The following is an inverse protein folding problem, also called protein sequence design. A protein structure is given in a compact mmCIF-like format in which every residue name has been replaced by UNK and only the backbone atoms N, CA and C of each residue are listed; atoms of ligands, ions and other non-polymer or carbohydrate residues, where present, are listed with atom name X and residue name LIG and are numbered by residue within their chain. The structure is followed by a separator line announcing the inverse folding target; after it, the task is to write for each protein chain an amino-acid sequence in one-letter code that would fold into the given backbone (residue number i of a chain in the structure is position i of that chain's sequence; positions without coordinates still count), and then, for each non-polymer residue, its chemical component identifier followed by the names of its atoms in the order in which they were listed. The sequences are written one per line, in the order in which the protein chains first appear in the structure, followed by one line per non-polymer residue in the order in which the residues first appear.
data_IF_294895755741
#
_entry.id   IF_294895755741
#
_cell.length_a   1.000
_cell.length_b   1.000
_cell.length_c   1.000
_cell.angle_alpha   90.00
_cell.angle_beta   90.00
_cell.angle_gamma   90.00
#
_symmetry.space_group_name_H-M   'P 1'
#
loop_
_entity.id
_entity.type
_entity.pdbx_description
1 polymer ?
#
# COMPACT_ATOMS: atom_id res chain seq x y z
N UNK A 1 -1.32 24.01 -18.55
CA UNK A 1 -1.81 23.81 -17.40
C UNK A 1 -0.82 24.11 -16.42
N UNK A 2 -1.63 25.13 -15.26
CA UNK A 2 -0.30 25.50 -14.11
C UNK A 2 -0.34 24.64 -12.77
N UNK A 3 0.92 24.19 -12.20
CA UNK A 3 0.59 23.47 -11.24
C UNK A 3 -0.20 23.86 -10.06
N UNK A 4 0.55 25.81 -10.20
CA UNK A 4 -0.17 25.98 -8.95
C UNK A 4 -1.58 25.91 -8.44
N UNK A 5 -1.89 26.63 -9.76
CA UNK A 5 -3.64 26.71 -10.21
C UNK A 5 -4.56 25.05 -9.62
N UNK A 6 -3.89 24.27 -10.33
CA UNK A 6 -4.55 23.01 -9.56
C UNK A 6 -4.45 22.48 -8.23
N UNK A 7 -3.06 23.06 -7.42
CA UNK A 7 -3.01 22.83 -5.91
C UNK A 7 -4.16 23.79 -5.45
N UNK A 8 -4.34 25.14 -6.27
CA UNK A 8 -5.66 26.09 -5.85
C UNK A 8 -7.42 25.22 -5.67
N UNK A 9 -7.24 24.53 -6.65
CA UNK A 9 -8.42 24.12 -7.04
C UNK A 9 -8.66 23.27 -5.88
N UNK A 10 -7.63 22.35 -5.83
CA UNK A 10 -7.68 20.68 -5.11
C UNK A 10 -8.26 21.68 -3.53
N UNK A 11 -7.40 22.83 -3.26
CA UNK A 11 -7.85 23.15 -1.61
C UNK A 11 -9.02 24.15 -1.73
N UNK A 12 -9.89 24.78 -2.73
CA UNK A 12 -11.12 25.29 -3.15
C UNK A 12 -12.42 24.61 -3.44
N UNK A 13 -12.07 23.16 -3.72
CA UNK A 13 -12.90 22.71 -4.33
C UNK A 13 -13.06 20.71 -4.75
N UNK A 14 -13.23 20.44 -5.28
CA UNK A 14 -12.66 18.69 -5.49
C UNK A 14 -11.87 18.58 -6.90
N UNK A 15 -11.01 17.96 -6.71
CA UNK A 15 -9.94 17.27 -7.36
C UNK A 15 -9.91 16.04 -7.80
N UNK A 16 -9.06 15.54 -8.65
CA UNK A 16 -9.56 13.88 -8.94
C UNK A 16 -7.70 13.60 -9.61
N UNK A 17 -7.11 12.65 -9.18
CA UNK A 17 -6.17 12.10 -9.88
C UNK A 17 -5.95 10.54 -10.36
N UNK A 18 -5.37 10.40 -11.00
CA UNK A 18 -5.34 8.83 -11.59
C UNK A 18 -4.42 8.55 -11.02
N UNK A 19 -4.31 7.39 -9.97
CA UNK A 19 -3.63 6.73 -9.22
C UNK A 19 -3.13 5.21 -9.52
N UNK A 20 -3.51 5.29 -10.45
CA UNK A 20 -4.04 3.36 -11.17
C UNK A 20 -2.23 2.62 -11.27
N UNK A 21 -1.72 3.61 -10.87
CA UNK A 21 0.13 3.32 -11.32
C UNK A 21 0.66 2.77 -10.06
N UNK A 22 -0.11 2.99 -9.09
CA UNK A 22 0.58 2.47 -7.68
C UNK A 22 0.32 1.15 -7.60
N UNK A 23 1.68 0.70 -7.00
CA UNK A 23 1.53 -0.75 -6.96
C UNK A 23 0.24 -1.62 -5.86
N UNK A 24 -0.11 -2.56 -6.07
CA UNK A 24 -1.38 -2.98 -5.32
C UNK A 24 -0.87 -4.06 -5.11
N UNK A 25 -0.55 -4.94 -3.79
CA UNK A 25 -0.26 -6.41 -3.48
C UNK A 25 -1.23 -6.83 -2.30
N UNK A 26 -1.51 -7.71 -2.06
CA UNK A 26 -2.48 -8.39 -0.96
C UNK A 26 -1.48 -9.54 -0.69
N UNK A 27 -1.64 -9.67 0.35
CA UNK A 27 -1.20 -10.67 1.59
C UNK A 27 -1.80 -11.67 2.15
N UNK A 28 -1.99 -12.38 2.57
CA UNK A 28 -3.30 -13.30 3.10
C UNK A 28 -2.57 -14.85 3.56
N UNK A 29 -2.82 -15.56 4.83
CA UNK A 29 -2.33 -17.15 5.28
C UNK A 29 -2.22 -16.76 7.03
N UNK A 30 -1.83 -17.76 7.47
CA UNK A 30 -1.81 -17.66 8.95
C UNK A 30 -0.83 -16.96 9.54
N UNK A 31 0.31 -16.86 9.03
CA UNK A 31 2.01 -16.28 9.15
C UNK A 31 1.63 -14.79 8.77
N UNK A 32 0.17 -14.19 7.93
CA UNK A 32 0.61 -12.93 7.33
C UNK A 32 1.03 -11.60 8.52
N UNK A 33 0.52 -11.88 10.14
CA UNK A 33 0.82 -10.82 10.57
C UNK A 33 2.50 -11.01 10.52
N UNK A 34 3.07 -12.34 11.48
CA UNK A 34 4.30 -12.60 11.61
C UNK A 34 5.38 -12.11 10.48
N UNK A 35 5.10 -12.15 9.59
CA UNK A 35 5.79 -11.77 8.00
C UNK A 35 5.62 -10.05 7.80
N UNK A 36 4.62 -9.95 8.04
CA UNK A 36 4.22 -8.06 7.88
C UNK A 36 5.10 -7.57 8.97
N UNK A 37 5.38 -7.99 10.08
CA UNK A 37 6.41 -7.59 11.41
C UNK A 37 7.57 -7.47 10.86
N UNK A 38 7.87 -8.58 10.45
CA UNK A 38 9.21 -9.02 9.74
C UNK A 38 9.81 -7.72 8.67
N UNK A 39 8.77 -7.87 7.91
CA UNK A 39 8.69 -6.88 6.45
C UNK A 39 9.12 -5.31 6.64
N UNK A 40 8.26 -4.76 7.73
CA UNK A 40 7.42 -3.62 8.04
C UNK A 40 7.85 -3.27 9.59
N UNK A 41 8.93 -2.07 9.85
CA UNK A 41 8.27 -1.75 10.79
C UNK A 41 6.74 -1.29 11.34
N UNK A 42 6.43 -1.83 12.59
CA UNK A 42 5.12 -1.63 12.72
C UNK A 42 4.22 -2.83 13.41
N UNK A 43 2.74 -2.11 13.92
CA UNK A 43 2.18 -2.82 15.10
C UNK A 43 0.67 -3.37 13.66
N UNK A 44 0.93 -4.37 13.12
CA UNK A 44 0.03 -4.54 12.16
C UNK A 44 -1.06 -5.67 12.67
N UNK A 45 -0.60 -6.09 13.77
CA UNK A 45 -1.26 -7.19 14.64
C UNK A 45 -3.04 -6.42 15.30
N UNK A 46 -2.70 -5.32 15.25
CA UNK A 46 -4.02 -4.54 16.27
C UNK A 46 -4.44 -3.74 14.56
N UNK A 47 -4.34 -3.42 14.06
CA UNK A 47 -4.97 -2.99 12.64
C UNK A 47 -6.12 -4.08 12.40
N UNK A 48 -7.70 -3.03 12.68
CA UNK A 48 -8.79 -4.08 12.19
C UNK A 48 -9.30 -3.56 10.89
N UNK A 49 -10.09 -4.31 11.49
CA UNK A 49 -10.86 -4.50 9.44
C UNK A 49 -11.05 -3.25 8.95
N UNK A 50 -11.19 -2.80 7.76
CA UNK A 50 -11.39 -1.75 7.20
C UNK A 50 -10.80 -0.41 7.59
N UNK A 51 -9.41 -0.85 8.64
CA UNK A 51 -9.11 0.50 8.62
C UNK A 51 -7.71 0.54 7.72
N UNK A 52 -6.90 1.50 7.70
CA UNK A 52 -5.72 1.62 7.22
C UNK A 52 -4.67 2.31 7.94
N UNK A 53 -3.23 2.17 7.81
CA UNK A 53 -2.09 2.67 7.96
C UNK A 53 -1.25 3.21 6.93
N UNK A 54 -0.18 4.30 7.26
CA UNK A 54 0.73 4.32 6.29
C UNK A 54 2.21 3.37 7.08
N UNK A 55 3.08 3.20 6.22
CA UNK A 55 3.75 2.21 6.67
C UNK A 55 5.09 2.31 5.35
N UNK A 56 6.39 2.23 6.37
CA UNK A 56 7.70 2.51 5.70
C UNK A 56 8.25 0.61 5.55
N UNK A 57 8.84 0.72 4.37
CA UNK A 57 9.88 -0.96 4.42
C UNK A 57 11.26 0.09 4.37
N UNK A 58 11.78 -1.06 4.82
CA UNK A 58 13.09 -0.45 5.58
C UNK A 58 13.96 -1.69 5.05
N UNK A 59 15.22 -1.82 4.05
CA UNK A 59 16.46 -2.41 3.61
C UNK A 59 17.15 -3.24 4.57
N UNK A 60 17.47 -4.11 4.89
CA UNK A 60 18.54 -4.55 5.78
C UNK A 60 19.77 -3.89 5.84
N UNK A 61 20.06 -2.38 4.67
CA UNK A 61 20.81 -1.27 5.11
C UNK A 61 20.36 -0.36 5.89
N UNK A 62 19.37 -0.71 5.97
CA UNK A 62 18.75 0.61 7.18
C UNK A 62 17.96 1.76 6.55
N UNK A 63 18.34 1.45 4.99
CA UNK A 63 17.78 2.69 4.30
C UNK A 63 16.33 2.68 3.50
N UNK A 64 15.70 3.66 3.90
CA UNK A 64 13.67 4.10 3.24
C UNK A 64 13.88 3.22 1.60
N UNK A 65 13.31 1.79 1.82
CA UNK A 65 13.31 0.51 0.96
C UNK A 65 12.07 1.34 -0.02
N UNK A 66 10.83 1.55 0.67
CA UNK A 66 9.43 1.79 0.53
C UNK A 66 8.62 2.41 0.94
N UNK A 67 7.89 3.17 0.50
CA UNK A 67 6.17 3.51 1.80
C UNK A 67 5.47 3.14 1.05
N UNK A 68 4.31 3.59 1.68
CA UNK A 68 2.83 2.86 1.19
C UNK A 68 2.12 2.71 2.55
N UNK A 69 0.24 2.28 2.10
CA UNK A 69 -0.73 2.26 2.60
C UNK A 69 -0.71 0.61 3.17
N UNK A 70 -1.32 0.34 4.51
CA UNK A 70 -1.57 -0.76 4.35
C UNK A 70 -2.89 -0.61 5.28
N UNK A 71 -3.69 -1.68 4.77
CA UNK A 71 -5.12 -1.74 4.73
C UNK A 71 -5.48 -3.52 5.21
N UNK A 72 -6.34 -3.53 6.48
CA UNK A 72 -6.85 -4.57 6.37
C UNK A 72 -7.72 -5.10 5.93
N UNK A 73 -8.33 -5.36 4.43
CA UNK A 73 -9.19 -5.59 3.59
C UNK A 73 -10.99 -7.03 4.36
N UNK A 74 -10.00 -7.72 5.06
CA UNK A 74 -10.98 -8.80 5.46
C UNK A 74 -9.66 -9.21 6.82
N UNK A 75 -10.73 -10.11 7.42
CA UNK A 75 -10.28 -10.72 8.83
C UNK A 75 -8.74 -11.62 8.06
N UNK A 76 -7.22 -11.57 8.24
CA UNK A 76 -6.39 -12.08 7.66
C UNK A 76 -6.00 -11.68 6.38
N UNK A 77 -6.74 -10.86 5.53
CA UNK A 77 -6.15 -10.32 4.42
C UNK A 77 -5.90 -8.66 4.25
N UNK A 78 -4.53 -8.27 3.52
CA UNK A 78 -3.87 -7.11 3.94
C UNK A 78 -3.44 -6.80 2.41
N UNK A 79 -3.94 -5.41 2.41
CA UNK A 79 -3.64 -4.71 0.82
C UNK A 79 -2.68 -4.07 1.00
N UNK A 80 -1.64 -4.00 0.14
CA UNK A 80 -0.46 -2.85 0.62
C UNK A 80 -0.28 -2.29 -0.60
N UNK A 81 -0.44 -1.07 -0.49
CA UNK A 81 -0.46 0.20 -1.08
C UNK A 81 1.30 0.69 -1.77
N UNK A 82 2.12 0.27 -2.58
CA UNK A 82 3.22 0.58 -2.99
C UNK A 82 3.37 1.66 -4.26
N UNK A 83 4.58 2.38 -4.19
CA UNK A 83 5.21 3.35 -5.28
C UNK A 83 4.70 2.70 -6.57
N UNK A 84 4.87 3.55 -7.81
CA UNK A 84 4.26 2.85 -8.85
C UNK A 84 5.97 2.37 -9.23
N UNK A 85 6.81 3.15 -8.84
CA UNK A 85 8.00 2.40 -10.11
C UNK A 85 8.67 1.48 -8.75
N UNK A 86 8.29 1.29 -8.38
CA UNK A 86 9.00 -0.24 -6.93
C UNK A 86 8.22 -1.59 -6.70
N UNK A 87 6.82 -1.24 -7.24
CA UNK A 87 6.03 -2.74 -6.83
C UNK A 87 6.67 -3.62 -7.53
N UNK A 88 7.68 -3.45 -8.61
CA UNK A 88 7.86 -5.41 -8.77
C UNK A 88 9.27 -5.84 -7.78
N UNK A 89 10.04 -4.22 -7.70
CA UNK A 89 10.70 -4.98 -6.63
C UNK A 89 10.47 -5.31 -4.90
N UNK A 90 9.13 -4.72 -4.91
CA UNK A 90 8.76 -5.17 -3.67
C UNK A 90 7.78 -6.29 -4.10
N UNK A 91 7.06 -6.72 -5.20
CA UNK A 91 6.79 -8.07 -5.12
C UNK A 91 7.55 -9.43 -5.08
N UNK A 92 8.50 -9.18 -5.76
CA UNK A 92 10.36 -10.03 -5.80
C UNK A 92 10.73 -10.51 -4.29
N UNK A 93 10.77 -9.01 -4.09
CA UNK A 93 11.55 -9.38 -2.23
C UNK A 93 10.61 -9.98 -1.55
N UNK A 94 8.98 -10.20 -1.49
CA UNK A 94 8.24 -10.86 -0.83
C UNK A 94 8.33 -12.24 -0.88
N UNK A 95 8.46 -12.63 -3.01
CA UNK A 95 8.25 -13.94 -2.75
C UNK A 95 9.61 -14.31 -2.42
N UNK A 96 10.60 -13.48 -2.65
CA UNK A 96 12.21 -14.31 -1.75
C UNK A 96 11.87 -14.45 -1.08
N UNK A 97 11.32 -13.87 0.07
CA UNK A 97 11.63 -14.44 1.70
C UNK A 97 10.48 -15.77 2.10
N UNK A 98 9.58 -15.43 1.04
CA UNK A 98 8.47 -16.83 1.27
C UNK A 98 9.24 -17.61 0.23
N UNK A 99 10.17 -18.11 -0.12
CA UNK A 99 10.90 -18.73 -0.81
C UNK A 99 11.85 -19.30 -0.02
N UNK A 100 12.52 -18.19 0.65
CA UNK A 100 13.61 -18.84 1.63
C UNK A 100 13.56 -19.04 3.41
N UNK A 101 12.17 -18.65 3.69
CA UNK A 101 11.56 -18.69 4.69
C UNK A 101 10.89 -19.68 5.29
N UNK A 102 10.40 -19.85 6.28
CA UNK A 102 9.21 -20.54 6.59
C UNK A 102 7.91 -19.80 6.73
N UNK A 103 7.53 -19.02 6.01
CA UNK A 103 6.06 -18.40 6.39
C UNK A 103 5.01 -19.01 5.72
N UNK A 104 4.20 -19.54 6.13
CA UNK A 104 2.95 -19.58 5.11
C UNK A 104 1.76 -18.52 4.72
N UNK A 105 1.97 -17.88 3.82
CA UNK A 105 1.56 -16.58 3.27
C UNK A 105 1.45 -16.62 1.94
N UNK A 106 0.52 -16.07 1.29
CA UNK A 106 -0.02 -15.70 -0.22
C UNK A 106 -0.01 -14.35 -0.25
N UNK A 107 1.01 -14.05 -1.64
CA UNK A 107 1.06 -12.80 -1.76
C UNK A 107 0.76 -13.03 -3.59
N UNK A 108 -0.44 -11.46 -3.41
CA UNK A 108 -1.14 -11.36 -5.45
C UNK A 108 -0.57 -10.00 -5.60
N UNK A 109 -0.28 -10.29 -6.74
CA UNK A 109 -0.32 -8.64 -7.18
C UNK A 109 -1.54 -8.51 -8.39
N UNK A 110 -2.31 -7.37 -7.52
CA UNK A 110 -3.22 -7.16 -8.13
C UNK A 110 -2.97 -5.67 -8.75
N UNK A 111 -1.82 -5.15 -9.19
CA UNK A 111 -1.29 -3.67 -9.77
C UNK A 111 -2.41 -4.12 -10.87
N UNK A 112 -2.24 -4.52 -11.86
CA UNK A 112 -2.54 -4.97 -13.56
C UNK A 112 -4.37 -5.10 -13.24
N UNK A 113 -5.05 -5.45 -12.17
CA UNK A 113 -6.17 -6.17 -12.20
C UNK A 113 -6.97 -5.17 -11.81
N UNK A 114 -6.24 -3.73 -10.66
CA UNK A 114 -7.26 -2.80 -10.18
C UNK A 114 -6.66 -1.17 -10.67
N UNK A 115 -7.52 -0.66 -11.04
CA UNK A 115 -7.27 1.00 -10.91
C UNK A 115 -7.66 1.50 -9.70
N UNK A 116 -6.93 3.15 -9.70
CA UNK A 116 -7.27 3.52 -8.74
C UNK A 116 -7.30 4.78 -9.09
N UNK A 117 -8.22 6.15 -8.41
CA UNK A 117 -8.18 6.99 -8.30
C UNK A 117 -9.07 7.71 -7.02
N UNK A 118 -8.00 8.90 -6.96
CA UNK A 118 -7.80 9.78 -5.40
C UNK A 118 -8.72 11.12 -5.75
N UNK A 119 -10.16 11.32 -5.11
CA UNK A 119 -10.60 12.51 -5.15
C UNK A 119 -10.36 13.09 -3.93
N UNK A 120 -9.99 14.29 -4.06
CA UNK A 120 -9.61 15.17 -3.00
C UNK A 120 -9.86 16.41 -3.00
N UNK A 121 -9.95 17.12 -1.86
CA UNK A 121 -10.35 18.95 -1.88
C UNK A 121 -11.70 18.73 -0.68
N UNK A 122 -11.79 19.67 0.26
CA UNK A 122 -12.78 20.35 0.56
C UNK A 122 -14.43 20.15 0.46
N UNK A 123 -14.73 19.79 -0.57
CA UNK A 123 -16.09 19.31 -0.77
C UNK A 123 -16.29 17.80 -1.79
N UNK A 124 -15.56 17.12 -1.23
CA UNK A 124 -15.54 15.60 -1.75
C UNK A 124 -16.55 15.07 -1.20
N UNK A 125 -16.63 15.27 0.10
CA UNK A 125 -17.80 14.69 0.62
C UNK A 125 -18.90 14.77 0.66
N UNK A 126 -19.64 16.16 0.15
CA UNK A 126 -21.04 16.32 -0.30
C UNK A 126 -21.16 16.99 -1.90
N UNK A 127 -20.23 16.52 -2.77
CA UNK A 127 -20.36 16.15 -4.23
C UNK A 127 -21.23 15.10 -4.67
#
# INVERSE_FOLDING_TARGET
MDPQQEALYVRKGVAMIDVSTLGKIELSGPDVIEFMHFMLPGKFAKLDVGRTRYAIMIGEDGILFEDGTISQIEKGKYYISTTTGNQDAIYTLFQWWLTTGDYDVQVKNLSAGISGVNITGPKVRNS
#
